data_IF_299432471264
#
_entry.id   IF_299432471264
#
_cell.length_a   1.000
_cell.length_b   1.000
_cell.length_c   1.000
_cell.angle_alpha   90.00
_cell.angle_beta   90.00
_cell.angle_gamma   90.00
#
_symmetry.space_group_name_H-M   'P 1'
#
loop_
_entity.id
_entity.type
_entity.pdbx_description
1 polymer ?
#
# COMPACT_ATOMS: atom_id res chain seq x y z
N UNK A 1 -20.32 0.61 10.04
CA UNK A 1 -19.07 0.04 9.25
C UNK A 1 -18.51 0.99 7.93
N UNK A 2 -17.38 1.31 7.89
CA UNK A 2 -17.07 1.86 6.81
C UNK A 2 -15.81 0.16 6.21
N UNK A 3 -16.52 0.09 4.41
CA UNK A 3 -15.63 -1.10 3.90
C UNK A 3 -14.35 -0.03 3.26
N UNK A 4 -13.80 0.11 3.16
CA UNK A 4 -12.02 0.17 2.97
C UNK A 4 -11.88 -0.60 2.02
N UNK A 5 -11.44 -0.13 0.86
CA UNK A 5 -10.96 -0.86 -0.74
C UNK A 5 -9.92 -0.55 -1.43
N UNK A 6 -8.81 -1.25 -1.57
CA UNK A 6 -7.64 -0.88 -2.25
C UNK A 6 -7.70 -1.57 -3.38
N UNK A 7 -7.15 -1.07 -4.65
CA UNK A 7 -6.76 -1.82 -5.72
C UNK A 7 -5.52 -1.53 -6.10
N UNK A 8 -4.53 -2.49 -5.89
CA UNK A 8 -3.29 -2.60 -6.35
C UNK A 8 -3.20 -3.38 -7.51
N UNK A 9 -1.88 -3.52 -8.47
CA UNK A 9 -1.52 -4.06 -9.15
C UNK A 9 -2.05 -5.80 -8.95
N UNK A 10 -1.36 -6.52 -7.88
CA UNK A 10 -1.31 -7.61 -7.44
C UNK A 10 -2.60 -8.09 -6.47
N UNK A 11 -3.22 -7.24 -6.03
CA UNK A 11 -3.63 -7.57 -5.03
C UNK A 11 -5.11 -6.18 -4.57
N UNK A 12 -6.03 -6.69 -4.54
CA UNK A 12 -7.07 -5.72 -4.08
C UNK A 12 -7.16 -5.95 -2.57
N UNK A 13 -6.70 -4.93 -1.57
CA UNK A 13 -7.60 -5.44 -0.44
C UNK A 13 -8.56 -4.88 0.38
N UNK A 14 -9.73 -5.74 1.12
CA UNK A 14 -10.29 -5.30 1.64
C UNK A 14 -10.85 -4.99 3.06
N UNK A 15 -11.35 -4.16 4.00
CA UNK A 15 -10.79 -3.74 5.04
C UNK A 15 -12.45 -3.64 5.46
N UNK A 16 -12.95 -4.13 6.68
CA UNK A 16 -13.93 -3.37 7.35
C UNK A 16 -13.34 -2.47 8.39
N UNK A 17 -13.91 -1.33 8.91
CA UNK A 17 -13.51 -0.18 9.37
C UNK A 17 -14.50 -0.15 10.60
N UNK A 18 -14.31 -0.25 11.93
CA UNK A 18 -15.46 0.18 12.52
C UNK A 18 -14.77 0.94 14.34
N UNK A 19 -15.18 2.31 14.40
CA UNK A 19 -14.83 3.51 15.43
C UNK A 19 -13.39 3.10 15.45
N UNK A 20 -12.90 3.15 14.55
CA UNK A 20 -11.00 3.31 13.98
C UNK A 20 -10.30 1.85 13.92
N UNK A 21 -11.25 0.47 14.65
CA UNK A 21 -10.62 -0.78 14.38
C UNK A 21 -10.87 -1.07 12.91
N UNK A 22 -9.81 -1.60 12.63
CA UNK A 22 -9.96 -2.59 11.65
C UNK A 22 -10.81 -4.09 12.15
N UNK A 23 -11.59 -4.20 11.71
CA UNK A 23 -12.45 -5.29 12.36
C UNK A 23 -11.64 -6.88 11.43
N UNK A 24 -11.52 -6.64 10.31
CA UNK A 24 -11.51 -7.52 9.50
C UNK A 24 -10.25 -6.83 8.09
N UNK A 25 -9.40 -7.58 7.47
CA UNK A 25 -8.60 -7.51 6.16
C UNK A 25 -8.86 -8.56 5.90
N UNK A 26 -9.11 -8.93 4.22
CA UNK A 26 -9.00 -9.39 2.91
C UNK A 26 -8.29 -8.97 1.94
N UNK A 27 -8.01 -10.30 1.12
CA UNK A 27 -6.97 -10.02 -0.05
C UNK A 27 -7.36 -10.81 -1.38
N UNK A 28 -7.78 -10.48 -2.06
CA UNK A 28 -8.51 -10.98 -3.43
C UNK A 28 -7.02 -10.16 -5.02
N UNK A 29 -6.80 -11.22 -5.62
CA UNK A 29 -5.88 -11.12 -6.76
C UNK A 29 -7.11 -10.10 -7.67
N UNK A 30 -6.25 -8.94 -8.00
CA UNK A 30 -6.50 -7.91 -9.08
C UNK A 30 -6.27 -9.03 -10.36
N UNK A 31 -7.67 -9.30 -10.78
CA UNK A 31 -7.92 -9.53 -12.07
C UNK A 31 -8.42 -8.85 -13.00
N UNK A 32 -7.61 -8.40 -14.50
CA UNK A 32 -8.27 -7.54 -15.41
C UNK A 32 -9.41 -8.39 -16.48
N UNK A 33 -9.80 -9.35 -16.33
CA UNK A 33 -10.71 -10.09 -17.27
C UNK A 33 -11.80 -10.43 -16.41
N UNK A 34 -11.93 -10.24 -14.81
CA UNK A 34 -13.02 -10.35 -14.19
C UNK A 34 -14.45 -9.26 -14.49
N UNK A 35 -15.46 -9.51 -14.47
CA UNK A 35 -16.56 -8.76 -14.31
C UNK A 35 -17.23 -7.73 -13.47
N UNK A 36 -17.89 -7.14 -13.34
CA UNK A 36 -18.23 -6.23 -12.11
C UNK A 36 -19.07 -7.44 -11.74
N UNK A 37 -19.95 -8.45 -11.96
CA UNK A 37 -20.54 -9.08 -11.58
C UNK A 37 -19.88 -10.16 -10.67
N UNK A 38 -18.66 -10.42 -11.28
CA UNK A 38 -17.61 -11.60 -10.34
C UNK A 38 -17.40 -10.70 -9.15
N UNK A 39 -16.63 -9.48 -9.03
CA UNK A 39 -15.84 -8.71 -8.31
C UNK A 39 -17.05 -8.66 -6.70
N UNK A 40 -18.70 -8.18 -7.09
CA UNK A 40 -19.78 -8.17 -6.52
C UNK A 40 -20.08 -9.54 -5.47
N UNK A 41 -19.83 -10.60 -6.06
CA UNK A 41 -19.98 -12.00 -5.73
C UNK A 41 -18.90 -11.86 -4.58
N UNK A 42 -17.63 -11.68 -4.84
CA UNK A 42 -16.34 -12.16 -4.54
C UNK A 42 -16.37 -10.93 -3.13
N UNK A 43 -17.00 -9.64 -3.00
CA UNK A 43 -17.09 -9.10 -2.48
C UNK A 43 -18.53 -9.42 -1.09
N UNK A 44 -19.34 -10.08 -1.32
CA UNK A 44 -20.40 -10.52 -0.98
C UNK A 44 -19.56 -12.08 -0.10
N UNK A 45 -19.10 -12.57 -0.73
CA UNK A 45 -18.16 -13.90 0.10
C UNK A 45 -17.41 -13.52 1.05
N UNK A 46 -16.50 -12.18 0.74
CA UNK A 46 -15.81 -12.26 2.23
C UNK A 46 -16.40 -11.64 3.15
N UNK A 47 -17.67 -10.68 2.60
CA UNK A 47 -18.32 -10.25 4.10
C UNK A 47 -19.01 -10.98 4.55
N UNK A 48 -19.72 -12.25 4.18
CA UNK A 48 -20.09 -13.69 4.77
C UNK A 48 -18.73 -14.57 5.24
N UNK A 49 -17.60 -14.14 4.93
CA UNK A 49 -17.11 -14.85 5.66
C UNK A 49 -16.33 -14.04 7.25
N UNK A 50 -16.23 -13.38 6.86
CA UNK A 50 -16.35 -12.44 7.93
C UNK A 50 -17.77 -12.05 9.18
N UNK A 51 -18.68 -13.11 8.45
CA UNK A 51 -19.59 -12.22 9.30
C UNK A 51 -20.54 -11.58 9.32
N UNK A 52 -20.04 -10.60 8.27
CA UNK A 52 -20.42 -8.96 8.51
C UNK A 52 -21.95 -9.05 7.61
N UNK A 53 -23.09 -8.14 8.01
CA UNK A 53 -24.00 -8.45 7.56
C UNK A 53 -24.04 -6.98 6.47
N UNK A 54 -24.41 -6.88 4.86
CA UNK A 54 -24.51 -5.78 4.00
C UNK A 54 -25.00 -4.37 5.06
N UNK A 55 -26.47 -4.73 5.56
CA UNK A 55 -27.04 -3.94 6.28
C UNK A 55 -26.13 -2.80 6.98
N UNK A 56 -25.07 -3.97 8.08
CA UNK A 56 -24.09 -3.16 9.08
C UNK A 56 -22.79 -2.23 8.19
N UNK A 57 -23.20 -1.71 6.63
CA UNK A 57 -22.29 -1.15 6.14
C UNK A 57 -22.77 0.22 5.61
N UNK A 58 -22.00 1.13 6.21
CA UNK A 58 -22.58 2.69 6.62
C UNK A 58 -22.16 3.27 5.41
N UNK A 59 -21.25 3.08 4.26
CA UNK A 59 -20.40 3.92 3.39
C UNK A 59 -19.49 2.53 2.82
N UNK A 60 -18.82 2.98 1.74
CA UNK A 60 -17.29 2.62 1.63
C UNK A 60 -16.64 3.53 0.66
N UNK A 61 -14.89 3.70 1.02
CA UNK A 61 -13.73 4.34 0.28
C UNK A 61 -13.30 2.88 -0.29
N UNK A 62 -12.91 3.81 -1.86
CA UNK A 62 -11.96 2.95 -2.57
C UNK A 62 -10.66 4.14 -3.12
N UNK A 63 -9.49 3.84 -3.22
CA UNK A 63 -8.53 3.54 -3.26
C UNK A 63 -7.99 2.98 -4.81
N UNK A 64 -7.31 3.05 -5.58
CA UNK A 64 -7.14 2.39 -7.11
C UNK A 64 -5.68 3.15 -7.72
N UNK A 65 -4.76 2.09 -8.08
CA UNK A 65 -3.39 2.51 -8.88
C UNK A 65 -3.56 1.37 -10.19
N UNK A 66 -4.73 1.02 -10.50
CA UNK A 66 -5.06 0.17 -11.81
C UNK A 66 -6.63 0.21 -12.54
N UNK A 67 -6.36 1.47 -13.20
CA UNK A 67 -7.46 2.24 -13.97
C UNK A 67 -8.49 1.28 -15.00
N UNK A 68 -8.00 -0.42 -15.61
CA UNK A 68 -8.47 -1.10 -16.07
C UNK A 68 -9.24 -2.32 -15.34
N UNK A 69 -9.21 -2.52 -14.16
CA UNK A 69 -10.22 -2.95 -13.08
C UNK A 69 -10.72 -1.99 -12.12
N UNK A 70 -10.76 -0.57 -12.10
CA UNK A 70 -11.19 -0.14 -11.29
C UNK A 70 -12.97 -0.11 -11.61
N UNK A 71 -13.20 0.60 -12.29
CA UNK A 71 -14.90 0.46 -12.76
C UNK A 71 -15.37 -0.80 -12.54
N UNK A 72 -14.89 -1.97 -12.64
CA UNK A 72 -15.40 -3.55 -13.02
C UNK A 72 -15.26 -3.29 -11.26
N UNK A 73 -14.57 -3.27 -10.82
CA UNK A 73 -14.73 -3.53 -9.08
C UNK A 73 -15.69 -2.17 -8.23
N UNK A 74 -15.46 -1.45 -8.74
CA UNK A 74 -16.62 0.12 -8.21
C UNK A 74 -17.91 -0.63 -8.58
N UNK A 75 -17.98 -0.97 -9.77
CA UNK A 75 -19.35 -1.43 -10.02
C UNK A 75 -20.13 -2.63 -8.69
N UNK A 76 -19.08 -3.68 -9.10
CA UNK A 76 -19.17 -4.31 -7.75
C UNK A 76 -19.66 -4.41 -6.67
N UNK A 77 -18.64 -3.29 -5.94
CA UNK A 77 -19.30 -2.81 -4.90
C UNK A 77 -20.39 -2.06 -4.92
N UNK A 78 -21.13 -1.55 -5.79
CA UNK A 78 -22.51 -0.81 -6.01
C UNK A 78 -23.36 -2.08 -6.28
N UNK A 79 -22.59 -2.71 -6.74
CA UNK A 79 -23.94 -3.83 -6.46
C UNK A 79 -24.17 -4.98 -5.43
N UNK A 80 -23.22 -5.22 -4.66
CA UNK A 80 -22.81 -5.75 -3.53
C UNK A 80 -23.60 -5.22 -2.10
N UNK A 81 -23.40 -3.61 -1.81
CA UNK A 81 -23.59 -3.00 -0.95
C UNK A 81 -24.51 -2.03 -0.92
N UNK A 82 -25.15 -1.51 -2.24
CA UNK A 82 -25.97 -0.81 -3.24
C UNK A 82 -25.81 0.85 -2.10
N UNK A 83 -24.24 1.11 -2.04
CA UNK A 83 -23.84 2.22 -1.71
C UNK A 83 -22.22 2.73 -2.61
N UNK A 84 -22.44 4.23 -2.87
CA UNK A 84 -22.05 4.55 -3.68
C UNK A 84 -20.33 5.07 -3.00
N UNK A 85 -19.05 4.56 -3.48
CA UNK A 85 -17.88 4.37 -2.59
C UNK A 85 -17.40 6.03 -3.05
N UNK A 86 -16.85 6.29 -1.62
CA UNK A 86 -15.98 7.40 -1.97
C UNK A 86 -14.70 7.44 -3.05
N UNK A 87 -14.24 7.95 -3.99
CA UNK A 87 -13.27 7.65 -4.60
C UNK A 87 -11.69 8.46 -4.42
N UNK A 88 -10.30 7.81 -3.91
CA UNK A 88 -9.77 8.76 -3.84
C UNK A 88 -8.90 9.07 -4.77
N UNK A 89 -8.92 10.54 -5.21
CA UNK A 89 -8.37 11.21 -6.66
C UNK A 89 -8.26 12.50 -6.89
N UNK A 90 -8.31 13.61 -7.55
CA UNK A 90 -8.55 14.56 -7.65
C UNK A 90 -9.83 15.39 -7.15
N UNK A 91 -9.55 16.41 -6.11
CA UNK A 91 -10.41 17.21 -5.46
C UNK A 91 -11.07 16.17 -4.03
N UNK A 92 -9.80 15.30 -3.58
CA UNK A 92 -9.89 14.50 -2.01
C UNK A 92 -9.14 15.30 -1.43
N UNK A 93 -10.21 15.68 -0.20
CA UNK A 93 -9.20 16.63 0.65
C UNK A 93 -8.20 15.28 1.85
N UNK A 94 -6.71 15.56 1.81
CA UNK A 94 -6.08 14.84 1.70
C UNK A 94 -5.27 15.23 3.37
N UNK A 95 -4.93 16.69 3.12
CA UNK A 95 -4.14 17.33 3.96
C UNK A 95 -2.79 17.88 4.03
N UNK A 96 -2.14 16.90 2.80
CA UNK A 96 -0.92 16.80 2.60
C UNK A 96 -0.66 18.33 1.38
N UNK A 97 0.66 18.83 1.56
CA UNK A 97 0.81 19.75 0.26
C UNK A 97 1.93 19.10 -0.38
N UNK A 98 1.21 18.72 -1.65
CA UNK A 98 1.83 17.78 -2.58
C UNK A 98 2.69 18.87 -3.45
N UNK A 99 4.25 18.64 -3.49
CA UNK A 99 5.14 19.53 -4.22
C UNK A 99 5.72 18.35 -5.19
N UNK A 100 4.91 18.00 -6.18
CA UNK A 100 5.61 17.45 -7.12
C UNK A 100 5.20 17.76 -8.59
N UNK A 101 6.10 17.46 -9.91
CA UNK A 101 6.22 18.32 -10.96
C UNK A 101 4.70 17.81 -11.47
N UNK A 102 4.15 16.96 -11.08
CA UNK A 102 2.82 16.25 -11.80
C UNK A 102 2.12 15.92 -10.36
N UNK A 103 1.28 16.23 -10.14
CA UNK A 103 0.34 16.14 -8.33
C UNK A 103 -0.74 14.86 -8.85
N UNK A 104 -1.14 14.79 -10.13
CA UNK A 104 -1.98 13.75 -10.46
C UNK A 104 -1.58 12.68 -10.89
N UNK A 105 -0.19 12.39 -11.32
CA UNK A 105 0.20 11.34 -11.16
C UNK A 105 0.69 10.44 -9.78
N UNK A 106 0.55 11.25 -8.93
CA UNK A 106 1.21 10.48 -7.60
C UNK A 106 -0.01 9.31 -7.64
N UNK A 107 0.23 8.13 -7.19
CA UNK A 107 -0.26 7.37 -7.33
C UNK A 107 -1.50 7.41 -6.06
N UNK A 108 -2.84 6.75 -5.76
CA UNK A 108 -3.32 7.11 -4.79
C UNK A 108 -2.86 6.15 -3.38
N UNK A 109 -2.33 5.24 -3.58
CA UNK A 109 -1.70 4.15 -2.34
C UNK A 109 -0.72 5.06 -1.70
N UNK A 110 -0.24 5.79 -2.67
CA UNK A 110 0.96 6.76 -1.85
C UNK A 110 0.44 7.79 -1.41
N UNK A 111 -0.45 8.05 -1.82
CA UNK A 111 -1.57 10.05 -0.45
C UNK A 111 -1.48 8.87 0.72
N UNK A 112 -2.42 8.13 0.58
CA UNK A 112 -3.06 7.11 1.11
C UNK A 112 -2.65 6.77 3.08
N UNK A 113 -1.07 6.52 2.35
CA UNK A 113 -0.08 6.23 2.99
C UNK A 113 0.86 6.65 3.76
N UNK A 114 0.93 8.33 2.99
CA UNK A 114 1.22 9.38 3.85
C UNK A 114 0.53 9.89 4.67
N UNK A 115 -0.77 9.92 4.93
CA UNK A 115 -1.80 10.50 5.17
C UNK A 115 -1.89 10.05 6.90
N UNK A 116 -1.68 7.99 6.48
CA UNK A 116 -1.95 7.31 7.49
C UNK A 116 -0.53 7.60 8.91
N UNK A 117 0.45 7.63 7.77
CA UNK A 117 1.95 8.08 8.80
C UNK A 117 1.95 9.02 9.54
N UNK A 118 1.40 10.50 8.77
CA UNK A 118 1.62 11.56 9.42
C UNK A 118 0.47 12.01 10.65
N UNK A 119 -0.21 10.89 10.80
CA UNK A 119 -1.45 10.48 11.96
C UNK A 119 -0.38 9.92 13.20
N UNK A 120 0.35 9.38 13.00
CA UNK A 120 0.96 8.72 14.36
C UNK A 120 2.29 9.29 14.35
N UNK A 121 3.28 9.95 12.97
CA UNK A 121 4.53 10.19 13.11
C UNK A 121 4.60 11.69 12.74
N UNK A 122 5.37 12.62 12.98
CA UNK A 122 5.69 14.00 12.69
C UNK A 122 6.74 13.77 11.88
N UNK A 123 6.72 14.27 11.13
CA UNK A 123 7.63 15.08 9.60
C UNK A 123 8.80 15.60 10.38
N UNK A 124 9.94 15.31 9.57
CA UNK A 124 9.98 14.69 8.60
C UNK A 124 10.35 12.89 8.20
N UNK A 125 9.41 12.51 7.12
CA UNK A 125 9.38 11.29 7.22
C UNK A 125 10.14 10.58 6.21
N UNK A 126 10.49 9.57 5.88
CA UNK A 126 10.48 8.81 4.67
C UNK A 126 9.73 7.54 5.07
N UNK A 127 8.87 7.62 4.14
CA UNK A 127 7.79 6.05 3.79
C UNK A 127 7.98 5.26 2.83
N UNK A 128 7.35 4.13 3.13
CA UNK A 128 8.24 2.54 2.34
C UNK A 128 7.00 1.91 2.17
N UNK A 129 6.57 1.30 0.86
CA UNK A 129 5.75 0.33 0.74
C UNK A 129 6.89 -0.58 0.01
N UNK A 130 7.14 -2.06 0.75
CA UNK A 130 7.42 -3.28 0.25
C UNK A 130 6.42 -4.27 -0.56
N UNK A 131 5.36 -4.08 -1.38
CA UNK A 131 4.47 -4.00 -2.29
C UNK A 131 5.15 -5.05 -3.48
N UNK A 132 4.46 -4.37 -4.65
CA UNK A 132 4.51 -5.12 -5.89
C UNK A 132 5.67 -4.74 -6.46
N UNK A 133 5.65 -3.15 -6.12
CA UNK A 133 6.84 -2.15 -6.12
C UNK A 133 7.19 -1.95 -5.04
N UNK A 134 8.69 -1.61 -4.77
CA UNK A 134 8.97 -0.85 -3.56
C UNK A 134 9.10 0.43 -3.72
N UNK A 135 8.42 1.26 -3.06
CA UNK A 135 8.24 2.68 -3.15
C UNK A 135 9.12 3.61 -1.81
N UNK A 136 9.66 4.61 -2.34
CA UNK A 136 10.63 5.19 -1.03
C UNK A 136 9.68 6.34 -1.52
N UNK A 137 8.99 7.32 -0.10
CA UNK A 137 8.56 8.36 -0.35
C UNK A 137 9.14 9.40 0.55
N UNK A 138 9.18 10.62 0.99
CA UNK A 138 9.47 11.72 1.49
C UNK A 138 8.51 12.79 1.64
N UNK A 139 8.04 12.50 2.83
CA UNK A 139 7.24 13.79 3.47
C UNK A 139 7.90 15.18 4.60
N UNK A 140 8.59 15.99 3.59
CA UNK A 140 9.00 16.85 4.91
C UNK A 140 8.36 17.76 5.58
N UNK A 141 8.45 18.98 6.10
CA UNK A 141 7.73 19.49 7.20
C UNK A 141 6.67 20.18 6.57
N UNK A 142 5.94 20.41 7.50
CA UNK A 142 4.43 21.13 7.01
C UNK A 142 3.66 20.33 6.34
N UNK A 143 3.46 18.95 6.86
CA UNK A 143 2.87 17.60 5.48
C UNK A 143 3.22 17.86 3.75
N UNK A 144 4.51 18.13 3.83
CA UNK A 144 4.70 18.29 2.74
C UNK A 144 5.10 17.35 1.56
N UNK A 145 4.70 16.30 0.68
CA UNK A 145 4.98 15.22 0.02
C UNK A 145 5.90 15.67 -1.24
N UNK A 146 7.08 15.20 -1.22
CA UNK A 146 8.16 16.17 -2.05
C UNK A 146 8.43 15.09 -3.16
N UNK A 147 7.78 13.39 -3.26
CA UNK A 147 8.45 12.74 -4.10
C UNK A 147 9.08 11.56 -3.82
N UNK A 148 9.88 10.86 -4.41
CA UNK A 148 10.34 9.95 -3.97
C UNK A 148 10.85 8.73 -5.36
N UNK A 149 10.95 7.05 -4.88
CA UNK A 149 11.73 6.35 -5.84
C UNK A 149 10.73 5.16 -5.79
N UNK A 150 10.83 4.68 -7.21
CA UNK A 150 10.06 3.52 -7.05
C UNK A 150 11.12 2.64 -8.18
N UNK A 151 11.21 1.52 -7.13
CA UNK A 151 11.81 0.15 -7.49
C UNK A 151 11.30 -1.41 -7.91
N UNK A 152 11.80 -2.12 -8.32
CA UNK A 152 11.53 -3.38 -8.58
C UNK A 152 11.02 -4.06 -6.76
N UNK A 153 10.28 -4.37 -7.09
CA UNK A 153 9.99 -5.34 -5.67
C UNK A 153 10.27 -6.79 -5.60
N UNK A 154 9.96 -7.16 -4.38
CA UNK A 154 11.46 -8.15 -3.98
C UNK A 154 10.82 -9.48 -4.95
N UNK A 155 9.79 -9.37 -5.44
CA UNK A 155 9.02 -10.73 -6.05
C UNK A 155 9.56 -10.29 -7.52
N UNK A 156 8.72 -9.03 -7.64
CA UNK A 156 9.52 -8.99 -9.44
C UNK A 156 10.59 -9.44 -9.96
N UNK A 157 11.35 -8.70 -8.75
CA UNK A 157 13.22 -9.25 -8.94
C UNK A 157 13.62 -10.29 -8.94
N UNK A 158 13.05 -11.49 -8.36
CA UNK A 158 13.15 -13.10 -8.52
C UNK A 158 12.45 -13.26 -9.85
N UNK A 159 11.29 -12.73 -9.90
CA UNK A 159 11.00 -13.61 -10.86
C UNK A 159 11.32 -12.91 -12.28
N UNK A 160 11.97 -12.03 -12.30
CA UNK A 160 13.13 -11.41 -13.38
C UNK A 160 14.13 -12.15 -13.89
N UNK A 161 14.74 -12.65 -12.69
CA UNK A 161 16.07 -13.05 -12.37
C UNK A 161 15.69 -14.53 -12.69
N UNK A 162 14.81 -15.36 -12.23
CA UNK A 162 14.29 -16.78 -12.64
C UNK A 162 14.17 -16.76 -14.18
N UNK A 163 13.13 -15.69 -14.63
CA UNK A 163 12.34 -15.75 -16.56
C UNK A 163 13.16 -15.43 -17.10
N UNK A 164 14.16 -14.86 -16.78
CA UNK A 164 15.82 -14.27 -17.53
C UNK A 164 16.70 -14.99 -17.58
N UNK A 165 17.03 -16.27 -17.08
CA UNK A 165 17.69 -17.21 -17.20
C UNK A 165 17.89 -18.72 -17.40
N UNK A 166 18.79 -19.25 -17.81
CA UNK A 166 18.76 -20.73 -18.44
C UNK A 166 18.95 -22.10 -17.22
N UNK A 167 19.29 -21.34 -16.29
CA UNK A 167 19.50 -22.26 -14.80
C UNK A 167 19.44 -21.93 -13.30
N UNK A 168 18.65 -20.73 -13.45
CA UNK A 168 18.35 -20.34 -12.16
C UNK A 168 16.94 -20.79 -11.67
N UNK A 169 16.36 -21.50 -10.89
CA UNK A 169 15.46 -22.34 -10.53
C UNK A 169 14.26 -21.34 -9.59
N UNK A 170 12.88 -21.20 -9.68
CA UNK A 170 12.12 -20.84 -9.11
C UNK A 170 12.31 -21.04 -7.78
N UNK A 171 12.23 -20.40 -6.65
CA UNK A 171 12.90 -20.52 -4.90
C UNK A 171 11.65 -20.08 -4.24
N UNK A 172 11.50 -20.25 -3.33
CA UNK A 172 10.25 -19.36 -1.64
C UNK A 172 11.54 -18.69 -1.56
N UNK A 173 10.50 -17.30 -1.20
CA UNK A 173 11.43 -16.14 -0.61
C UNK A 173 11.15 -16.20 1.22
N UNK A 174 12.08 -17.25 1.40
CA UNK A 174 12.20 -17.54 3.28
C UNK A 174 13.30 -16.68 3.84
N UNK A 175 13.92 -16.48 4.95
CA UNK A 175 14.92 -15.46 5.84
C UNK A 175 15.87 -16.36 5.09
N UNK A 176 17.08 -15.16 4.73
CA UNK A 176 18.40 -16.35 4.68
C UNK A 176 18.99 -16.56 5.69
N UNK A 177 19.77 -17.84 5.71
CA UNK A 177 20.50 -18.00 6.68
C UNK A 177 21.60 -17.32 6.80
N UNK A 178 22.28 -17.13 6.13
CA UNK A 178 23.65 -16.24 5.76
C UNK A 178 23.59 -15.19 4.35
N UNK A 179 24.45 -14.42 4.95
CA UNK A 179 24.83 -13.62 3.72
C UNK A 179 25.15 -14.13 2.39
N UNK A 180 26.35 -15.26 2.95
CA UNK A 180 27.12 -16.02 1.38
C UNK A 180 26.46 -17.33 1.28
N UNK A 181 25.62 -17.30 0.63
CA UNK A 181 24.71 -18.80 -0.15
C UNK A 181 25.99 -19.81 -0.38
N UNK A 182 25.76 -20.97 -0.12
CA UNK A 182 26.64 -22.32 -0.25
C UNK A 182 26.14 -22.56 -1.69
N UNK A 183 25.07 -22.77 -1.77
CA UNK A 183 24.27 -23.23 -3.45
C UNK A 183 23.57 -22.17 -3.52
N UNK A 184 23.38 -22.69 -5.08
CA UNK A 184 22.06 -21.69 -5.64
C UNK A 184 21.00 -20.93 -5.25
N UNK A 185 20.40 -21.78 -5.02
CA UNK A 185 18.74 -21.33 -3.73
C UNK A 185 19.33 -20.61 -2.60
N UNK A 186 20.44 -21.26 -1.89
CA UNK A 186 20.84 -19.84 -1.20
C UNK A 186 21.43 -18.85 -1.22
N UNK A 187 22.13 -18.68 -2.19
CA UNK A 187 22.84 -17.70 -3.41
C UNK A 187 21.23 -16.67 -3.43
N UNK A 188 20.81 -17.19 -4.09
CA UNK A 188 19.90 -16.57 -4.75
C UNK A 188 18.61 -15.84 -4.27
N UNK A 189 18.50 -16.50 -2.93
CA UNK A 189 17.36 -15.99 -1.21
C UNK A 189 18.40 -15.24 -0.70
N UNK A 190 19.36 -15.19 -0.56
CA UNK A 190 20.14 -14.23 0.05
C UNK A 190 20.87 -12.89 -0.68
N UNK A 191 20.71 -13.13 -1.96
CA UNK A 191 20.92 -11.79 -2.86
C UNK A 191 19.40 -10.96 -3.15
N UNK A 192 18.61 -11.29 -3.25
CA UNK A 192 17.52 -11.10 -3.42
C UNK A 192 16.89 -10.44 -2.05
N UNK A 193 16.98 -11.17 -0.94
CA UNK A 193 16.58 -10.59 0.60
C UNK A 193 17.37 -9.87 1.23
N UNK A 194 19.19 -9.73 1.06
CA UNK A 194 20.09 -9.09 1.87
C UNK A 194 20.32 -7.98 0.61
N UNK A 195 20.19 -8.27 -0.78
CA UNK A 195 20.28 -7.23 -1.33
C UNK A 195 19.00 -5.71 -1.26
N UNK A 196 17.90 -6.44 -1.46
CA UNK A 196 17.08 -5.52 -1.02
C UNK A 196 17.26 -4.92 0.03
N UNK A 197 17.92 -5.39 1.05
CA UNK A 197 17.94 -4.60 2.43
C UNK A 197 19.13 -3.72 2.22
N UNK A 198 20.21 -3.63 1.75
CA UNK A 198 20.96 -3.17 1.53
C UNK A 198 20.83 -1.84 0.73
N UNK A 199 20.03 -2.18 -0.28
CA UNK A 199 19.13 -1.23 -1.69
C UNK A 199 18.59 -0.35 -0.54
N UNK A 200 17.62 -0.93 0.22
CA UNK A 200 16.96 0.33 1.00
C UNK A 200 17.88 0.92 1.87
N UNK A 201 18.63 0.43 2.44
CA UNK A 201 19.95 0.78 3.78
C UNK A 201 20.39 2.47 2.77
N UNK A 202 21.11 1.61 2.26
CA UNK A 202 21.37 2.94 1.22
C UNK A 202 20.93 3.83 0.00
N UNK A 203 19.55 3.52 0.09
CA UNK A 203 18.34 4.96 -0.31
C UNK A 203 18.08 5.54 0.83
N UNK A 204 17.62 5.37 1.61
CA UNK A 204 17.55 6.09 2.84
C UNK A 204 18.51 6.99 3.30
N UNK A 205 19.93 6.50 3.07
CA UNK A 205 20.78 7.05 3.72
C UNK A 205 21.19 8.82 2.73
N UNK A 206 20.66 8.50 1.41
CA UNK A 206 20.83 9.51 0.08
C UNK A 206 19.77 10.35 -0.33
N UNK A 207 18.29 9.70 0.79
CA UNK A 207 17.15 10.49 0.89
C UNK A 207 17.92 11.20 1.60
N UNK A 208 18.00 11.06 2.79
CA UNK A 208 18.49 12.14 3.88
C UNK A 208 19.60 13.25 3.52
N UNK A 209 20.51 12.69 2.87
CA UNK A 209 21.71 13.28 1.97
C UNK A 209 21.22 14.21 1.62
N UNK A 210 20.28 14.19 0.41
CA UNK A 210 19.66 14.99 -0.34
C UNK A 210 18.64 15.70 0.42
N UNK A 211 17.99 15.31 1.71
CA UNK A 211 16.75 16.48 1.78
C UNK A 211 18.14 17.53 2.92
N UNK A 212 19.03 16.84 3.50
CA UNK A 212 19.68 17.36 4.43
C UNK A 212 19.66 17.44 6.08
N UNK A 213 18.58 16.63 6.40
CA UNK A 213 18.04 15.82 7.39
C UNK A 213 18.00 14.81 7.82
N UNK A 214 17.92 14.16 9.05
CA UNK A 214 17.28 13.03 9.49
C UNK A 214 15.91 13.05 9.44
N UNK A 215 15.12 11.60 8.80
CA UNK A 215 14.10 11.80 8.89
C UNK A 215 13.32 9.91 9.81
N UNK A 216 12.21 10.38 10.44
CA UNK A 216 11.93 9.08 10.81
C UNK A 216 11.14 8.22 9.47
N UNK A 217 11.85 7.23 9.77
CA UNK A 217 11.40 5.78 8.78
C UNK A 217 10.31 4.82 8.91
N UNK A 218 9.38 4.59 8.21
CA UNK A 218 7.85 3.70 8.33
C UNK A 218 8.09 3.08 6.96
N UNK A 219 8.19 1.59 7.53
CA UNK A 219 7.54 0.95 6.15
C UNK A 219 6.42 0.08 6.35
N UNK A 220 5.86 0.39 5.61
CA UNK A 220 4.49 -0.99 5.01
C UNK A 220 4.74 -1.94 4.19
N UNK A 221 3.77 -2.48 3.44
CA UNK A 221 3.76 -3.98 2.69
C UNK A 221 3.86 -5.24 2.57
N UNK A 222 3.63 -6.20 2.20
CA UNK A 222 3.44 -7.37 2.45
C UNK A 222 5.23 -8.30 2.25
N UNK A 223 6.11 -7.60 1.93
CA UNK A 223 7.28 -8.21 2.60
C UNK A 223 8.17 -7.23 3.20
N UNK A 224 7.71 -6.41 4.07
CA UNK A 224 7.98 -5.36 4.75
C UNK A 224 8.84 -6.33 5.86
N UNK A 225 8.05 -6.95 6.81
CA UNK A 225 8.09 -7.85 7.56
C UNK A 225 9.25 -9.16 7.63
N UNK A 226 9.58 -9.13 5.99
CA UNK A 226 10.97 -9.98 5.88
C UNK A 226 12.11 -9.39 5.33
N UNK A 227 11.90 -7.86 5.14
CA UNK A 227 13.06 -7.13 4.85
C UNK A 227 13.30 -6.51 5.77
N UNK A 228 12.46 -5.50 6.50
CA UNK A 228 13.22 -4.45 7.78
C UNK A 228 13.63 -4.81 8.75
N UNK A 229 14.02 -6.32 9.12
CA UNK A 229 14.34 -7.40 10.20
C UNK A 229 16.08 -7.22 9.50
N UNK A 230 16.23 -7.02 7.88
CA UNK A 230 17.51 -7.62 7.93
C UNK A 230 17.96 -6.16 7.51
N UNK A 231 17.48 -5.29 7.52
CA UNK A 231 18.15 -3.88 7.52
C UNK A 231 18.73 -3.36 8.63
N UNK A 232 19.80 -2.34 8.52
CA UNK A 232 21.03 -1.73 9.59
C UNK A 232 19.99 0.14 9.98
N UNK A 233 19.13 0.03 9.14
CA UNK A 233 18.55 1.23 9.73
C UNK A 233 17.44 1.22 10.73
N UNK A 234 16.82 1.88 11.53
CA UNK A 234 15.87 2.07 12.23
C UNK A 234 14.94 2.02 11.87
N UNK A 235 13.56 1.10 11.57
CA UNK A 235 12.44 1.41 10.51
C UNK A 235 11.39 0.88 11.71
N UNK A 236 10.54 1.44 11.82
CA UNK A 236 9.05 1.22 12.25
C UNK A 236 8.24 0.75 11.15
N UNK A 237 7.54 -0.63 11.65
CA UNK A 237 7.06 -1.43 10.76
C UNK A 237 5.48 -1.11 11.30
N UNK A 238 4.74 -0.89 10.42
CA UNK A 238 2.84 -0.34 10.19
C UNK A 238 2.96 -1.53 8.91
N UNK A 239 1.64 -2.37 9.28
CA UNK A 239 0.82 -2.80 8.67
C UNK A 239 -0.06 -2.44 8.00
N UNK A 240 -0.62 -1.40 8.29
CA UNK A 240 -2.37 -1.20 8.33
C UNK A 240 -2.69 0.15 8.10
N UNK A 241 -1.41 0.49 7.45
CA UNK A 241 -1.07 1.90 6.91
C UNK A 241 -2.33 2.25 5.84
N UNK A 242 -2.54 1.67 5.27
CA UNK A 242 -3.15 1.39 3.78
C UNK A 242 -4.71 1.92 4.15
N UNK A 243 -5.14 1.01 4.91
CA UNK A 243 -6.71 0.96 6.04
C UNK A 243 -6.72 1.79 6.91
N UNK A 244 -6.18 2.10 7.34
CA UNK A 244 -5.68 3.35 8.40
C UNK A 244 -5.86 4.58 7.22
N UNK A 245 -5.30 4.48 6.17
CA UNK A 245 -5.50 6.38 5.90
C UNK A 245 -6.33 6.02 5.01
N UNK A 246 -7.02 5.39 4.35
CA UNK A 246 -8.63 5.31 4.02
C UNK A 246 -9.41 5.44 4.59
N UNK A 247 -9.68 5.23 6.08
CA UNK A 247 -10.49 5.60 6.94
C UNK A 247 -10.18 7.60 7.39
N UNK A 248 -8.65 7.72 7.44
CA UNK A 248 -8.88 8.82 8.08
C UNK A 248 -9.14 10.09 6.96
N UNK A 249 -8.80 9.43 5.03
CA UNK A 249 -9.31 10.21 4.17
C UNK A 249 -10.87 10.06 4.53
N UNK A 250 -11.65 9.44 5.02
CA UNK A 250 -13.05 9.32 4.79
C UNK A 250 -13.68 9.64 5.85
N UNK A 251 -13.43 10.05 6.92
CA UNK A 251 -13.55 10.75 7.67
C UNK A 251 -13.40 12.57 7.80
N UNK A 252 -12.02 12.55 6.97
CA UNK A 252 -11.60 13.49 6.73
C UNK A 252 -13.28 14.43 5.94
N UNK A 253 -13.09 13.66 4.64
CA UNK A 253 -14.03 14.66 3.56
C UNK A 253 -15.54 14.64 3.90
N UNK A 254 -15.82 12.78 4.91
CA UNK A 254 -17.11 13.24 5.23
C UNK A 254 -17.56 14.52 6.25
N UNK A 255 -16.75 15.08 6.94
CA UNK A 255 -17.13 16.19 7.87
C UNK A 255 -16.85 17.29 7.34
N UNK A 256 -16.50 17.82 6.20
CA UNK A 256 -16.31 18.52 5.22
C UNK A 256 -17.59 18.91 4.79
N UNK A 257 -18.28 17.70 4.40
CA UNK A 257 -19.40 17.63 3.28
C UNK A 257 -20.62 18.37 4.25
N UNK A 258 -20.53 17.89 6.04
CA UNK A 258 -21.61 18.15 6.87
C UNK A 258 -21.38 19.80 6.97
N UNK A 259 -19.90 20.39 7.16
CA UNK A 259 -20.25 21.71 7.47
C UNK A 259 -20.74 22.72 6.09
N UNK A 260 -20.60 22.29 4.75
CA UNK A 260 -21.21 22.70 3.69
C UNK A 260 -22.40 22.60 3.35
N UNK A 261 -23.69 22.23 4.09
CA UNK A 261 -24.60 21.91 3.79
C UNK A 261 -25.29 22.71 5.49
N UNK A 262 -24.92 23.14 6.29
CA UNK A 262 -25.07 24.11 7.35
C UNK A 262 -24.61 25.74 6.80
#
# INVERSE_FOLDING_TARGET
MLLAIDIGNTNIVIGGIKDDQILFEARIATDRVKTSDQYGVEIKNILSLFEVNVEDIEDCIISSVVPPVFNSVRTGVVKAIRKQPLVVGPGIKTGLNIQVDSPSQVGSDRIVIAVAALAEYKPPLILMDLGTATTIELVGEGNTYLGGCIIPGVRISLDALTSRTAQLPGINLDTPKRVVGKNTVDAMRSGIMHGTAAMVDGMLDRVEEEYGHSTTVVATGGMAQFVVPLCKREIHLERDLLLKGLNILYKKNMQEKRRGEE
#
